data_IF_608929434900
#
_entry.id   IF_608929434900
#
_cell.length_a   1.000
_cell.length_b   1.000
_cell.length_c   1.000
_cell.angle_alpha   90.00
_cell.angle_beta   90.00
_cell.angle_gamma   90.00
#
_symmetry.space_group_name_H-M   'P 1'
#
loop_
_entity.id
_entity.type
_entity.pdbx_description
1 polymer ?
#
# COMPACT_ATOMS: atom_id res chain seq x y z
N UNK A 1 35.88 34.06 -37.14
CA UNK A 1 34.64 33.07 -37.61
C UNK A 1 34.91 32.31 -35.64
N UNK A 2 36.26 31.99 -34.89
CA UNK A 2 35.76 31.68 -33.41
C UNK A 2 34.69 32.45 -32.25
N UNK A 3 34.79 33.87 -32.66
CA UNK A 3 34.10 34.43 -31.74
C UNK A 3 32.77 34.52 -31.94
N UNK A 4 32.23 34.35 -33.43
CA UNK A 4 31.12 34.87 -34.26
C UNK A 4 30.29 33.44 -33.32
N UNK A 5 30.80 32.12 -33.61
CA UNK A 5 30.49 30.62 -33.55
C UNK A 5 30.38 30.80 -31.58
N UNK A 6 31.08 31.06 -30.89
CA UNK A 6 30.72 31.55 -29.63
C UNK A 6 29.95 31.92 -29.30
N UNK A 7 29.53 33.15 -29.68
CA UNK A 7 28.22 34.14 -29.54
C UNK A 7 27.00 33.92 -29.73
N UNK A 8 26.69 32.49 -30.93
CA UNK A 8 25.73 31.65 -31.14
C UNK A 8 25.30 30.91 -30.04
N UNK A 9 26.63 30.30 -29.71
CA UNK A 9 26.75 29.17 -28.74
C UNK A 9 25.96 29.75 -27.42
N UNK A 10 26.48 31.02 -26.97
CA UNK A 10 25.88 31.70 -25.88
C UNK A 10 24.21 31.88 -26.07
N UNK A 11 23.81 32.09 -27.66
CA UNK A 11 23.19 33.21 -27.72
C UNK A 11 21.86 32.08 -27.84
N UNK A 12 21.75 30.60 -27.81
CA UNK A 12 21.41 29.24 -28.45
C UNK A 12 21.08 28.88 -27.17
N UNK A 13 21.72 29.00 -25.88
CA UNK A 13 21.62 28.22 -24.74
C UNK A 13 20.57 29.73 -23.94
N UNK A 14 20.86 30.64 -24.01
CA UNK A 14 20.15 31.75 -23.66
C UNK A 14 19.23 31.80 -24.25
N UNK A 15 18.43 31.43 -25.26
CA UNK A 15 16.97 30.99 -26.05
C UNK A 15 16.87 29.99 -25.10
N UNK A 16 17.63 28.81 -25.36
CA UNK A 16 16.99 27.51 -24.85
C UNK A 16 16.52 27.98 -23.67
N UNK A 17 17.21 28.93 -22.54
CA UNK A 17 16.61 29.16 -20.69
C UNK A 17 15.45 29.94 -20.77
N UNK A 18 15.74 31.10 -21.77
CA UNK A 18 14.45 32.08 -22.11
C UNK A 18 12.99 31.22 -22.57
N UNK A 19 12.92 30.10 -23.60
CA UNK A 19 12.34 29.17 -23.54
C UNK A 19 11.47 28.41 -22.98
N UNK A 20 12.41 28.17 -21.92
CA UNK A 20 12.74 27.40 -20.92
C UNK A 20 11.53 28.19 -19.77
N UNK A 21 11.95 28.89 -19.74
CA UNK A 21 11.35 30.02 -18.67
C UNK A 21 10.17 29.92 -19.48
N UNK A 22 9.49 30.54 -20.27
CA UNK A 22 8.61 30.97 -21.18
C UNK A 22 7.34 29.69 -21.27
N UNK A 23 7.68 28.23 -21.18
CA UNK A 23 7.28 27.35 -21.67
C UNK A 23 6.55 27.04 -19.81
N UNK A 24 7.95 27.32 -18.55
CA UNK A 24 7.62 27.35 -17.50
C UNK A 24 6.54 28.09 -16.68
N UNK A 25 5.59 28.64 -17.25
CA UNK A 25 4.24 29.60 -16.73
C UNK A 25 3.39 28.66 -16.29
N UNK A 26 2.91 29.69 -15.05
CA UNK A 26 1.19 28.83 -14.64
C UNK A 26 0.71 29.56 -16.02
N UNK A 27 0.62 30.06 -16.51
CA UNK A 27 -0.27 30.81 -17.92
C UNK A 27 -0.28 29.73 -19.07
N UNK A 28 0.63 28.72 -19.53
CA UNK A 28 1.23 28.29 -20.59
C UNK A 28 0.75 26.65 -19.75
N UNK A 29 0.90 26.36 -18.91
CA UNK A 29 0.71 25.15 -18.22
C UNK A 29 -0.92 24.99 -18.36
N UNK A 30 -1.88 26.16 -17.67
CA UNK A 30 -2.99 26.28 -17.73
C UNK A 30 -3.69 26.04 -19.30
N UNK A 31 -2.98 27.06 -20.48
CA UNK A 31 -3.49 26.86 -21.84
C UNK A 31 -3.40 25.43 -22.43
N UNK A 32 -1.56 24.65 -22.05
CA UNK A 32 -1.89 23.36 -22.97
C UNK A 32 -2.88 22.75 -22.16
N UNK A 33 -3.04 22.57 -20.70
CA UNK A 33 -3.57 21.39 -19.86
C UNK A 33 -5.18 21.25 -20.09
N UNK A 34 -5.95 22.90 -20.37
CA UNK A 34 -6.91 23.10 -20.41
C UNK A 34 -8.40 22.15 -21.52
N UNK A 35 -7.96 21.93 -22.35
CA UNK A 35 -8.95 21.48 -23.06
C UNK A 35 -8.77 20.17 -23.07
N UNK A 36 -7.49 19.08 -22.75
CA UNK A 36 -7.31 17.81 -22.37
C UNK A 36 -8.33 17.82 -20.78
N UNK A 37 -7.69 18.43 -20.00
CA UNK A 37 -8.93 18.56 -18.61
C UNK A 37 -10.04 18.39 -19.00
N UNK A 38 -10.68 19.40 -19.72
CA UNK A 38 -12.39 20.00 -20.04
C UNK A 38 -12.80 18.43 -21.04
N UNK A 39 -12.18 17.90 -21.93
CA UNK A 39 -12.40 16.97 -22.66
C UNK A 39 -12.72 15.73 -21.73
N UNK A 40 -11.69 15.59 -20.79
CA UNK A 40 -12.18 14.37 -19.66
C UNK A 40 -12.88 15.01 -18.54
N UNK A 41 -13.59 16.48 -18.42
CA UNK A 41 -14.08 16.43 -17.10
C UNK A 41 -13.55 16.61 -15.67
N UNK A 42 -12.20 16.84 -16.18
CA UNK A 42 -11.61 17.25 -14.78
C UNK A 42 -11.56 18.53 -14.72
N UNK A 43 -11.60 19.19 -13.27
CA UNK A 43 -11.36 20.83 -13.18
C UNK A 43 -10.53 21.18 -12.00
N UNK A 44 -10.31 22.12 -11.62
CA UNK A 44 -9.55 22.43 -10.63
C UNK A 44 -9.98 24.25 -10.13
N UNK A 45 -9.86 24.39 -9.14
CA UNK A 45 -10.34 25.47 -8.80
C UNK A 45 -8.81 26.63 -8.61
N UNK A 46 -7.30 26.31 -8.53
CA UNK A 46 -6.14 27.06 -8.75
C UNK A 46 -5.47 26.09 -9.05
N UNK A 47 -4.20 26.82 -10.13
CA UNK A 47 -3.24 26.12 -10.52
C UNK A 47 -2.17 27.29 -10.10
N UNK A 48 -0.73 26.63 -9.65
CA UNK A 48 0.22 27.72 -8.66
C UNK A 48 1.24 26.78 -9.21
N UNK A 49 2.70 27.62 -8.88
CA UNK A 49 4.15 27.15 -9.10
C UNK A 49 4.44 27.23 -11.17
N UNK A 50 5.62 26.49 -11.16
CA UNK A 50 5.91 26.36 -12.39
C UNK A 50 6.65 25.24 -12.73
N UNK A 51 6.83 24.58 -13.89
CA UNK A 51 7.62 23.65 -14.48
C UNK A 51 8.81 23.22 -13.42
N UNK A 52 9.97 24.17 -13.13
CA UNK A 52 11.07 23.87 -12.43
C UNK A 52 10.94 24.05 -11.25
N UNK A 53 9.84 24.50 -10.68
CA UNK A 53 9.65 24.56 -8.68
C UNK A 53 8.47 23.69 -8.24
N UNK A 54 7.62 22.88 -9.84
CA UNK A 54 6.61 21.87 -9.67
C UNK A 54 5.06 22.64 -9.67
N UNK A 55 4.00 22.00 -10.20
CA UNK A 55 2.69 22.32 -10.50
C UNK A 55 2.37 21.99 -9.10
N UNK A 56 1.40 22.53 -8.76
CA UNK A 56 0.15 22.45 -7.84
C UNK A 56 -0.99 22.55 -7.97
N UNK A 57 -2.33 21.91 -8.52
CA UNK A 57 -3.42 21.63 -8.17
C UNK A 57 -4.06 21.71 -7.16
N UNK A 58 -5.13 22.60 -6.99
CA UNK A 58 -6.07 22.50 -5.75
C UNK A 58 -7.20 22.54 -6.31
N UNK A 59 -8.13 21.82 -5.61
CA UNK A 59 -9.85 21.35 -5.46
C UNK A 59 -9.87 20.49 -6.56
N UNK A 60 -9.30 19.55 -7.25
CA UNK A 60 -9.03 18.60 -8.36
C UNK A 60 -10.56 17.51 -8.25
N UNK A 61 -11.33 17.54 -9.12
CA UNK A 61 -12.77 17.32 -9.33
C UNK A 61 -12.94 16.51 -10.80
N UNK A 62 -13.37 15.55 -10.61
CA UNK A 62 -13.91 14.89 -11.54
C UNK A 62 -15.49 14.82 -12.10
N UNK A 63 -15.99 14.75 -12.98
CA UNK A 63 -17.43 14.96 -12.86
C UNK A 63 -18.38 15.70 -11.69
N UNK A 64 -17.79 16.54 -11.50
CA UNK A 64 -17.84 17.67 -10.57
C UNK A 64 -18.05 17.23 -8.97
N UNK A 65 -17.43 15.74 -8.87
CA UNK A 65 -16.94 15.06 -7.62
C UNK A 65 -16.01 15.17 -7.17
N UNK A 66 -14.85 15.51 -6.12
CA UNK A 66 -14.08 15.88 -5.66
C UNK A 66 -12.63 14.57 -5.76
N UNK A 67 -11.61 14.77 -6.13
CA UNK A 67 -10.86 13.75 -6.79
C UNK A 67 -9.49 13.78 -5.91
N UNK A 68 -9.19 14.72 -5.17
CA UNK A 68 -8.24 15.39 -3.99
C UNK A 68 -8.03 16.33 -4.39
N UNK A 69 -7.41 17.09 -2.65
CA UNK A 69 -7.65 18.78 -2.30
C UNK A 69 -6.84 19.22 -2.81
N UNK A 70 -5.38 18.65 -2.92
CA UNK A 70 -3.86 18.84 -3.60
C UNK A 70 -3.22 17.97 -4.40
N UNK A 71 -2.94 18.54 -5.89
CA UNK A 71 -2.54 17.87 -5.84
C UNK A 71 -0.61 18.63 -6.78
N UNK A 72 0.00 17.84 -6.01
CA UNK A 72 1.67 18.71 -6.50
C UNK A 72 2.57 17.68 -7.04
N UNK A 73 2.98 18.45 -8.32
CA UNK A 73 3.73 17.38 -9.04
C UNK A 73 5.59 18.06 -9.29
N UNK A 74 6.64 17.54 -8.79
CA UNK A 74 7.61 18.26 -9.31
C UNK A 74 8.58 17.38 -10.19
N UNK A 75 8.81 17.42 -11.58
CA UNK A 75 9.63 16.59 -12.37
C UNK A 75 10.50 17.43 -13.40
N UNK A 76 11.55 16.68 -13.94
CA UNK A 76 12.47 17.16 -14.50
C UNK A 76 12.10 16.85 -16.04
N UNK A 77 11.79 18.02 -17.07
CA UNK A 77 11.82 17.77 -18.43
C UNK A 77 13.17 17.38 -19.39
N UNK A 78 14.18 17.84 -18.86
CA UNK A 78 15.47 17.77 -19.03
C UNK A 78 15.61 15.84 -19.08
N UNK A 79 15.21 15.27 -18.18
CA UNK A 79 15.06 13.45 -18.48
C UNK A 79 15.19 12.83 -18.98
N UNK A 80 14.12 13.54 -20.33
CA UNK A 80 13.54 12.76 -21.49
C UNK A 80 14.53 12.83 -22.41
N UNK A 81 15.70 13.43 -22.77
CA UNK A 81 16.20 13.36 -23.29
C UNK A 81 17.16 11.94 -22.61
N UNK A 82 17.30 11.29 -21.74
CA UNK A 82 17.83 10.55 -20.85
C UNK A 82 16.87 9.19 -21.17
N UNK A 83 16.15 9.64 -21.97
CA UNK A 83 14.83 8.36 -22.54
C UNK A 83 14.11 7.61 -21.03
N UNK A 84 13.98 9.30 -19.62
CA UNK A 84 13.56 8.66 -18.23
C UNK A 84 12.19 9.94 -18.28
N UNK A 85 11.73 9.41 -17.51
CA UNK A 85 10.21 10.11 -16.89
C UNK A 85 10.46 10.84 -15.70
N UNK A 86 11.33 11.39 -15.14
CA UNK A 86 11.70 11.34 -13.52
C UNK A 86 10.87 12.70 -13.09
N UNK A 87 10.38 12.05 -12.26
CA UNK A 87 9.52 12.70 -10.85
C UNK A 87 10.37 12.94 -9.65
N UNK A 88 10.77 14.13 -9.34
CA UNK A 88 11.17 14.24 -8.28
C UNK A 88 10.34 14.15 -6.97
N UNK A 89 9.03 14.88 -6.85
CA UNK A 89 8.28 15.10 -5.87
C UNK A 89 6.77 15.07 -6.64
N UNK A 90 6.11 13.90 -5.82
CA UNK A 90 4.52 13.78 -6.03
C UNK A 90 3.61 14.57 -4.67
N UNK A 91 3.12 14.83 -4.43
CA UNK A 91 2.12 14.97 -2.95
C UNK A 91 1.18 15.20 -3.46
N UNK A 92 -0.11 14.37 -2.82
CA UNK A 92 -1.50 14.17 -3.13
C UNK A 92 -2.23 14.49 -1.41
N UNK A 93 -2.73 15.06 -1.70
CA UNK A 93 -3.48 15.25 -0.27
C UNK A 93 -5.06 14.80 -0.64
N UNK A 94 -5.86 14.31 0.97
CA UNK A 94 -7.27 13.73 0.75
C UNK A 94 -7.73 12.82 -0.53
N UNK A 95 -6.74 12.02 -1.13
CA UNK A 95 -7.30 11.49 -2.00
C UNK A 95 -8.56 10.73 -1.84
N UNK A 96 -9.92 11.27 -2.50
CA UNK A 96 -10.77 10.87 -2.94
C UNK A 96 -10.88 8.79 -3.70
N UNK A 97 -10.83 7.80 -3.33
CA UNK A 97 -10.14 6.72 -3.49
C UNK A 97 -11.23 5.74 -4.74
N UNK A 98 -12.59 6.33 -4.04
CA UNK A 98 -13.80 5.46 -5.16
C UNK A 98 -13.42 6.69 -6.18
N UNK A 99 -13.54 8.42 -6.30
CA UNK A 99 -13.65 8.67 -7.45
C UNK A 99 -11.97 8.96 -8.78
N UNK A 100 -11.32 8.57 -7.67
CA UNK A 100 -9.98 8.07 -8.54
C UNK A 100 -10.34 6.58 -9.28
N UNK A 101 -10.88 5.89 -8.92
CA UNK A 101 -11.33 4.56 -9.57
C UNK A 101 -12.55 5.10 -10.93
N UNK A 102 -13.51 5.76 -10.31
CA UNK A 102 -13.92 6.11 -11.96
C UNK A 102 -13.71 7.33 -12.96
N UNK A 103 -12.39 8.17 -12.52
CA UNK A 103 -11.58 8.75 -13.51
C UNK A 103 -11.03 7.55 -13.84
N UNK A 104 -10.14 6.80 -13.68
CA UNK A 104 -9.15 6.09 -13.71
C UNK A 104 -10.44 5.30 -15.20
N UNK A 105 -11.30 4.54 -14.64
CA UNK A 105 -12.13 3.51 -15.46
C UNK A 105 -12.42 4.78 -16.84
N UNK A 106 -12.73 5.64 -16.43
CA UNK A 106 -12.84 6.93 -17.68
C UNK A 106 -12.31 6.76 -19.15
N UNK A 107 -11.05 6.86 -18.87
CA UNK A 107 -9.54 6.17 -19.39
C UNK A 107 -10.18 5.09 -20.74
N UNK A 108 -10.63 5.18 -21.62
CA UNK A 108 -10.73 4.22 -22.94
C UNK A 108 -9.36 3.45 -23.21
N UNK A 109 -9.29 2.20 -22.54
CA UNK A 109 -8.34 1.67 -23.53
C UNK A 109 -8.42 0.94 -24.98
N UNK A 110 -8.33 2.25 -25.90
CA UNK A 110 -8.47 1.92 -27.43
C UNK A 110 -7.57 0.51 -27.60
N UNK A 111 -8.50 -0.21 -28.25
CA UNK A 111 -7.94 -1.77 -28.90
C UNK A 111 -6.82 -1.50 -29.92
N UNK A 112 -6.35 -0.35 -30.30
CA UNK A 112 -5.05 -0.12 -30.81
C UNK A 112 -4.40 0.25 -30.11
N UNK A 113 -3.42 -1.02 -30.14
CA UNK A 113 -2.16 -0.77 -29.63
C UNK A 113 -1.23 -0.56 -31.03
N UNK A 114 -1.32 0.71 -31.87
CA UNK A 114 0.14 0.83 -32.13
C UNK A 114 1.11 0.19 -31.45
N UNK A 115 1.89 -0.70 -31.77
CA UNK A 115 2.84 -1.41 -31.31
C UNK A 115 4.16 -0.64 -31.07
N UNK A 116 4.01 0.66 -30.74
CA UNK A 116 5.10 1.64 -30.44
C UNK A 116 5.05 0.93 -28.51
N UNK A 117 6.47 0.56 -28.85
CA UNK A 117 7.39 0.13 -27.51
C UNK A 117 7.87 1.21 -26.80
N UNK A 118 7.36 2.37 -26.11
CA UNK A 118 7.73 3.25 -25.41
C UNK A 118 9.29 3.08 -24.72
N UNK A 119 10.44 3.60 -25.18
CA UNK A 119 11.31 2.95 -24.78
C UNK A 119 11.92 4.04 -23.42
N UNK A 120 10.88 4.38 -22.28
CA UNK A 120 10.92 5.46 -21.59
C UNK A 120 10.98 4.26 -19.98
N UNK A 121 11.83 5.14 -19.12
CA UNK A 121 11.81 4.70 -17.84
C UNK A 121 11.39 5.58 -16.97
N UNK A 122 10.48 5.37 -16.09
CA UNK A 122 9.38 5.95 -15.09
C UNK A 122 10.44 6.12 -13.63
N UNK A 123 10.69 7.08 -13.50
CA UNK A 123 11.54 6.99 -11.81
C UNK A 123 10.41 8.63 -10.87
N UNK A 124 10.04 7.59 -10.25
CA UNK A 124 9.34 8.60 -9.17
C UNK A 124 10.52 8.54 -7.53
N UNK A 125 11.46 9.56 -7.37
CA UNK A 125 12.13 9.94 -5.83
C UNK A 125 11.26 9.80 -5.02
N UNK A 126 10.35 10.61 -5.13
CA UNK A 126 9.25 10.75 -3.65
C UNK A 126 8.17 11.53 -3.85
N UNK A 127 6.99 10.22 -3.22
CA UNK A 127 5.55 10.52 -3.46
C UNK A 127 5.42 10.63 -1.60
N UNK A 128 4.19 11.46 -1.46
CA UNK A 128 3.55 11.13 -0.32
C UNK A 128 1.86 11.38 -0.78
N UNK A 129 1.28 10.51 -0.74
CA UNK A 129 -0.33 10.15 -0.80
C UNK A 129 -0.92 10.15 0.33
N UNK A 130 -2.06 10.80 0.44
CA UNK A 130 -3.27 10.55 1.64
C UNK A 130 -4.28 10.68 1.31
N UNK A 131 -5.46 9.89 2.00
CA UNK A 131 -6.24 9.49 1.44
C UNK A 131 -8.09 10.49 2.47
N UNK A 132 -8.41 10.76 1.52
CA UNK A 132 -9.65 11.21 2.58
C UNK A 132 -10.33 9.97 3.17
N UNK A 133 -11.22 10.29 4.12
CA UNK A 133 -12.49 8.80 4.86
C UNK A 133 -13.18 8.30 3.99
N UNK A 134 -12.61 6.99 3.52
CA UNK A 134 -13.69 6.21 2.55
C UNK A 134 -14.34 4.97 2.82
N UNK A 135 -15.36 4.30 2.35
CA UNK A 135 -15.89 2.33 2.71
C UNK A 135 -15.54 2.11 1.53
N UNK A 136 -15.09 0.77 1.76
CA UNK A 136 -14.97 -0.32 0.75
C UNK A 136 -15.60 -1.50 1.48
N UNK A 137 -17.13 -1.85 0.88
CA UNK A 137 -17.89 -2.84 1.99
C UNK A 137 -18.20 -2.46 3.35
N UNK A 138 -17.76 -3.56 4.16
CA UNK A 138 -17.50 -3.29 5.66
C UNK A 138 -16.70 -2.64 6.17
N UNK A 139 -15.17 -2.49 4.90
CA UNK A 139 -14.18 -1.46 5.60
C UNK A 139 -14.36 0.08 5.72
N UNK A 140 -14.15 0.44 6.79
CA UNK A 140 -14.28 2.21 7.15
C UNK A 140 -12.62 2.07 7.03
N UNK A 141 -12.15 3.35 5.91
CA UNK A 141 -10.83 3.54 5.98
C UNK A 141 -10.95 4.63 6.81
N UNK A 142 -10.72 5.25 8.36
CA UNK A 142 -10.65 6.78 8.23
C UNK A 142 -9.63 7.87 7.58
N UNK A 143 -7.84 7.25 7.63
CA UNK A 143 -7.21 8.01 6.93
C UNK A 143 -6.35 6.48 6.17
N UNK A 144 -5.38 6.76 5.11
CA UNK A 144 -4.80 6.13 4.58
C UNK A 144 -3.32 7.44 4.33
N UNK A 145 -2.05 6.52 4.46
CA UNK A 145 -0.87 7.52 4.08
C UNK A 145 -0.07 6.26 3.53
N UNK A 146 0.34 6.77 2.36
CA UNK A 146 1.57 6.26 1.46
C UNK A 146 2.96 7.49 0.94
N UNK A 147 3.93 6.52 1.71
CA UNK A 147 5.09 7.27 1.19
C UNK A 147 6.26 6.64 0.39
N UNK A 148 6.12 6.89 -0.67
CA UNK A 148 7.00 6.22 -1.76
C UNK A 148 8.31 6.62 -2.15
N UNK A 149 9.73 6.07 -2.26
CA UNK A 149 10.83 6.92 -2.62
C UNK A 149 11.70 5.51 -3.15
N UNK A 150 12.36 6.40 -4.06
CA UNK A 150 12.85 5.51 -5.30
C UNK A 150 12.40 4.54 -6.23
N UNK A 151 11.35 4.70 -6.55
CA UNK A 151 10.60 3.80 -7.29
C UNK A 151 11.13 4.03 -9.03
N UNK A 152 11.39 2.96 -9.90
CA UNK A 152 12.05 2.82 -10.89
C UNK A 152 11.05 2.31 -11.88
N UNK A 153 10.07 2.05 -12.66
CA UNK A 153 9.53 1.47 -13.64
C UNK A 153 10.01 1.29 -15.35
N UNK A 154 10.33 0.01 -15.20
CA UNK A 154 10.42 0.05 -16.73
C UNK A 154 9.61 0.12 -18.07
N UNK A 155 9.10 1.11 -18.91
CA UNK A 155 7.75 0.73 -19.26
C UNK A 155 8.21 -0.16 -20.69
N UNK A 156 9.71 -0.39 -21.13
CA UNK A 156 9.85 -1.05 -21.90
C UNK A 156 9.22 -2.36 -21.77
N UNK A 157 10.07 -2.68 -21.11
CA UNK A 157 10.23 -3.94 -19.90
C UNK A 157 8.94 -4.98 -19.40
N UNK A 158 8.21 -4.03 -19.01
CA UNK A 158 6.81 -3.98 -17.92
C UNK A 158 7.77 -4.31 -16.65
N UNK A 159 9.11 -3.86 -16.08
CA UNK A 159 9.52 -3.79 -15.16
C UNK A 159 9.56 -2.96 -13.78
N UNK A 160 9.14 -3.30 -12.87
CA UNK A 160 9.39 -2.69 -11.52
C UNK A 160 11.11 -2.84 -10.95
N UNK A 161 12.13 -2.32 -11.19
CA UNK A 161 13.29 -2.47 -11.02
C UNK A 161 13.88 -2.09 -9.71
N UNK A 162 12.84 -1.02 -8.86
CA UNK A 162 13.31 -0.40 -7.31
C UNK A 162 12.19 0.38 -6.85
N UNK A 163 12.45 0.18 -5.54
CA UNK A 163 11.07 0.98 -5.10
C UNK A 163 10.94 0.24 -3.73
N UNK A 164 10.69 1.84 -2.69
CA UNK A 164 10.18 1.45 -1.59
C UNK A 164 8.74 2.58 -1.12
N UNK A 165 8.09 1.88 0.00
CA UNK A 165 6.81 2.21 0.68
C UNK A 165 6.86 1.96 2.05
N UNK A 166 6.68 3.13 2.71
CA UNK A 166 5.87 3.15 3.95
C UNK A 166 4.56 3.35 3.89
N UNK A 167 3.48 3.02 3.90
CA UNK A 167 2.02 2.49 4.30
C UNK A 167 1.42 2.56 5.95
N UNK A 168 0.35 2.88 5.47
CA UNK A 168 0.13 3.60 7.16
C UNK A 168 -1.57 3.65 7.08
N UNK A 169 -2.71 2.52 7.40
CA UNK A 169 -4.16 3.19 7.50
C UNK A 169 -4.31 2.92 8.79
N UNK A 170 -5.52 4.05 8.76
CA UNK A 170 -6.39 3.59 10.17
C UNK A 170 -7.57 3.30 9.55
N UNK A 171 -7.88 2.10 9.98
CA UNK A 171 -9.51 1.45 9.51
C UNK A 171 -10.17 1.41 11.12
N UNK A 172 -11.58 0.69 10.53
CA UNK A 172 -12.97 0.84 11.92
C UNK A 172 -12.02 -0.66 12.78
N UNK A 173 -11.45 -1.66 12.11
CA UNK A 173 -11.10 -2.90 11.87
C UNK A 173 -9.85 -2.96 12.69
N UNK A 174 -8.78 -1.99 13.03
CA UNK A 174 -7.61 -1.73 13.57
C UNK A 174 -6.67 -0.90 12.12
N UNK A 175 -5.15 -0.69 12.79
CA UNK A 175 -4.36 0.20 12.06
C UNK A 175 -3.30 -0.73 11.56
N UNK A 176 -3.39 -0.69 10.20
CA UNK A 176 -1.55 -1.13 9.89
C UNK A 176 -0.71 -0.27 9.18
N UNK A 177 0.37 -1.03 9.81
CA UNK A 177 2.22 -0.42 9.49
C UNK A 177 2.72 -1.06 8.83
N UNK A 178 2.97 -0.79 7.72
CA UNK A 178 4.13 -1.83 7.22
C UNK A 178 5.36 -0.71 6.42
N UNK A 179 5.76 -1.14 6.30
CA UNK A 179 7.46 -0.99 5.13
C UNK A 179 7.53 -1.92 4.42
N UNK A 180 7.62 -1.63 2.95
CA UNK A 180 8.31 -2.76 1.62
C UNK A 180 9.41 -1.96 1.17
N UNK A 181 10.16 -2.98 0.18
CA UNK A 181 10.82 -2.72 -0.44
C UNK A 181 10.79 -4.01 -1.85
N UNK A 182 10.98 -3.28 -2.96
CA UNK A 182 11.28 -4.00 -4.38
C UNK A 182 12.36 -4.66 -4.04
N UNK A 183 11.78 -6.19 -4.51
CA UNK A 183 13.54 -7.44 -4.98
C UNK A 183 13.20 -7.51 -6.37
N UNK A 184 12.70 -6.72 -7.26
CA UNK A 184 12.64 -7.23 -8.56
C UNK A 184 11.86 -7.86 -8.75
N UNK A 185 11.10 -7.82 -10.37
CA UNK A 185 10.08 -8.50 -11.35
C UNK A 185 8.83 -8.27 -10.83
N UNK A 186 8.28 -6.92 -10.08
CA UNK A 186 7.32 -6.94 -9.10
C UNK A 186 7.28 -7.85 -7.56
N UNK A 187 8.39 -8.23 -7.34
CA UNK A 187 8.07 -8.63 -5.95
C UNK A 187 8.37 -7.61 -4.84
N UNK A 188 7.75 -7.64 -3.87
CA UNK A 188 7.85 -6.68 -2.45
C UNK A 188 8.17 -7.64 -1.63
N UNK A 189 9.39 -7.37 -0.43
CA UNK A 189 9.26 -8.20 1.17
C UNK A 189 9.41 -7.07 2.01
N UNK A 190 9.09 -6.86 3.01
CA UNK A 190 8.86 -5.83 4.05
C UNK A 190 8.37 -6.50 5.12
N UNK A 191 8.16 -5.57 6.38
CA UNK A 191 7.88 -5.71 7.94
C UNK A 191 6.56 -5.12 8.33
N UNK A 192 6.42 -4.83 9.07
CA UNK A 192 5.42 -3.75 10.16
C UNK A 192 4.95 -4.40 11.28
N UNK A 193 3.57 -3.98 11.74
CA UNK A 193 2.83 -4.64 12.57
C UNK A 193 1.27 -4.05 12.24
N UNK A 194 0.26 -4.87 12.64
CA UNK A 194 -1.21 -4.46 12.90
C UNK A 194 -1.59 -4.54 14.15
N UNK A 195 -2.79 -3.95 14.10
CA UNK A 195 -3.31 -4.16 15.52
C UNK A 195 -5.03 -4.00 14.86
N UNK A 196 -5.61 -4.95 15.63
CA UNK A 196 -7.15 -5.19 15.62
C UNK A 196 -7.76 -4.46 16.62
N UNK A 197 -8.90 -4.04 16.48
CA UNK A 197 -10.02 -3.05 16.81
C UNK A 197 -10.84 -4.32 17.44
N UNK A 198 -11.42 -4.19 18.65
CA UNK A 198 -12.71 -5.37 19.37
C UNK A 198 -13.72 -5.32 18.52
N UNK A 199 -14.09 -4.46 17.91
CA UNK A 199 -15.39 -4.19 16.72
C UNK A 199 -15.03 -5.54 15.77
N UNK A 200 -13.68 -5.43 15.24
CA UNK A 200 -13.34 -7.36 14.58
C UNK A 200 -14.03 -8.34 15.19
N UNK A 201 -13.27 -8.78 16.51
CA UNK A 201 -13.64 -9.99 17.39
C UNK A 201 -15.16 -9.87 17.16
N UNK A 202 -15.77 -8.91 17.71
CA UNK A 202 -17.50 -8.89 17.82
C UNK A 202 -17.86 -9.39 17.19
N UNK A 203 -17.58 -8.47 15.62
CA UNK A 203 -18.73 -8.81 14.48
C UNK A 203 -18.28 -10.31 13.93
N UNK A 204 -16.89 -10.94 14.00
CA UNK A 204 -16.81 -12.19 13.73
C UNK A 204 -17.11 -13.67 14.89
N UNK A 205 -17.87 -12.75 15.93
CA UNK A 205 -18.00 -14.00 17.03
C UNK A 205 -16.72 -14.46 17.34
N UNK A 206 -15.45 -13.89 17.47
CA UNK A 206 -14.10 -14.44 17.82
C UNK A 206 -13.93 -14.45 19.26
N UNK A 207 -14.14 -14.89 20.32
CA UNK A 207 -13.61 -14.40 21.58
C UNK A 207 -12.71 -13.90 22.23
N UNK A 208 -12.25 -12.94 21.52
CA UNK A 208 -10.78 -12.32 22.04
C UNK A 208 -10.96 -10.98 22.38
N UNK A 209 -10.18 -10.39 23.30
CA UNK A 209 -9.99 -8.85 24.07
C UNK A 209 -8.40 -8.45 23.06
N UNK A 210 -9.24 -7.30 22.18
CA UNK A 210 -8.17 -6.48 21.83
C UNK A 210 -6.49 -5.85 22.04
N UNK A 211 -7.25 -5.60 23.76
CA UNK A 211 -6.58 -5.41 24.14
C UNK A 211 -5.72 -5.53 24.81
N UNK A 212 -5.59 -6.96 25.12
CA UNK A 212 -4.92 -8.37 25.76
C UNK A 212 -4.05 -8.98 24.75
N UNK A 213 -4.58 -9.01 23.21
CA UNK A 213 -4.18 -9.41 22.53
C UNK A 213 -2.77 -8.61 21.83
N UNK A 214 -2.78 -7.68 22.19
CA UNK A 214 -2.03 -6.69 21.77
C UNK A 214 -1.69 -6.54 20.14
N UNK A 215 -0.51 -6.00 19.80
CA UNK A 215 -0.09 -5.87 18.45
C UNK A 215 0.29 -6.87 17.63
N UNK A 216 -0.28 -7.54 16.60
CA UNK A 216 0.82 -8.66 15.40
C UNK A 216 1.95 -7.63 15.10
N UNK A 217 3.01 -8.23 15.54
CA UNK A 217 4.56 -7.87 14.44
C UNK A 217 4.49 -8.79 13.38
N UNK A 218 4.46 -7.98 12.13
CA UNK A 218 4.54 -8.30 10.87
C UNK A 218 6.26 -8.13 10.54
N UNK A 219 6.95 -9.85 11.07
CA UNK A 219 7.98 -9.87 11.01
C UNK A 219 8.78 -9.92 9.51
N UNK A 220 8.51 -10.30 8.66
CA UNK A 220 7.93 -10.77 6.95
C UNK A 220 7.14 -10.69 6.55
N UNK A 221 7.06 -9.71 5.21
CA UNK A 221 5.76 -10.34 3.96
C UNK A 221 6.45 -10.18 2.74
N UNK A 222 5.89 -11.11 2.20
CA UNK A 222 6.33 -11.02 0.34
C UNK A 222 4.88 -11.36 -0.19
N UNK A 223 5.23 -10.24 -0.96
CA UNK A 223 4.42 -10.22 -2.26
C UNK A 223 5.32 -10.46 -3.47
N UNK A 224 4.55 -11.79 -4.54
CA UNK A 224 5.39 -12.23 -5.69
C UNK A 224 4.16 -12.10 -6.82
N UNK A 225 4.49 -12.87 -7.96
CA UNK A 225 3.88 -13.10 -9.19
C UNK A 225 2.95 -14.52 -8.57
N UNK A 226 3.14 -15.09 -7.72
CA UNK A 226 3.02 -16.42 -7.28
C UNK A 226 1.50 -16.17 -6.19
N UNK A 227 2.08 -15.43 -5.40
CA UNK A 227 1.38 -15.46 -4.18
C UNK A 227 1.95 -14.17 -3.17
N UNK A 228 1.08 -14.34 -2.23
CA UNK A 228 1.77 -13.71 -1.09
C UNK A 228 1.90 -14.53 0.45
N UNK A 229 3.12 -14.04 0.95
CA UNK A 229 3.44 -14.70 2.89
C UNK A 229 3.64 -13.96 3.51
N UNK A 230 3.18 -13.63 4.70
CA UNK A 230 3.31 -12.84 5.40
C UNK A 230 3.78 -14.05 6.90
N UNK A 231 4.59 -13.54 7.58
CA UNK A 231 5.06 -14.14 8.92
C UNK A 231 4.43 -13.24 10.07
N UNK A 232 3.57 -13.29 10.68
CA UNK A 232 3.30 -12.68 11.94
C UNK A 232 3.71 -13.70 13.37
N UNK A 233 3.93 -12.25 14.66
CA UNK A 233 3.94 -12.66 15.92
C UNK A 233 2.99 -11.84 16.82
N UNK A 234 2.22 -12.74 17.19
CA UNK A 234 1.70 -11.62 18.64
C UNK A 234 1.93 -12.30 19.97
N UNK A 235 1.83 -11.33 21.06
CA UNK A 235 2.05 -11.71 22.20
C UNK A 235 1.10 -11.24 23.01
N UNK A 236 -0.17 -11.97 24.01
CA UNK A 236 -0.56 -11.21 24.71
C UNK A 236 -1.12 -12.30 26.22
N UNK A 237 -1.77 -11.13 26.90
CA UNK A 237 -2.47 -12.57 28.03
C UNK A 237 -3.43 -12.14 28.61
N UNK A 238 -4.16 -13.19 28.68
CA UNK A 238 -5.86 -13.28 28.94
C UNK A 238 -6.58 -12.75 27.53
N UNK A 239 -6.28 -13.02 26.43
CA UNK A 239 -6.38 -12.63 25.12
C UNK A 239 -8.12 -13.49 25.00
N UNK A 240 -8.20 -14.44 25.22
CA UNK A 240 -9.60 -15.22 25.76
C UNK A 240 -10.77 -14.19 26.25
N UNK A 241 -11.65 -14.07 25.41
CA UNK A 241 -13.02 -13.54 26.03
C UNK A 241 -13.35 -15.25 26.97
N UNK A 242 -13.55 -14.74 28.23
CA UNK A 242 -13.94 -16.53 29.32
C UNK A 242 -15.35 -16.62 28.80
N UNK A 243 -15.70 -17.99 28.23
CA UNK A 243 -17.20 -17.75 28.52
C UNK A 243 -17.62 -18.56 29.63
N UNK A 244 -16.97 -19.42 30.23
CA UNK A 244 -16.64 -19.70 31.56
C UNK A 244 -16.83 -19.34 32.59
N UNK A 245 -15.82 -18.19 32.85
CA UNK A 245 -15.66 -17.59 33.88
C UNK A 245 -14.28 -18.79 34.40
N UNK A 246 -14.12 -19.56 34.24
CA UNK A 246 -12.63 -20.03 34.14
C UNK A 246 -11.61 -20.04 34.61
N UNK A 247 -11.13 -18.71 33.59
CA UNK A 247 -9.91 -18.74 32.49
C UNK A 247 -8.39 -19.27 33.01
N UNK A 248 -9.18 -20.74 32.86
CA UNK A 248 -8.37 -21.97 32.33
C UNK A 248 -7.48 -21.82 31.11
N UNK A 249 -7.43 -20.76 29.97
CA UNK A 249 -6.15 -21.01 29.09
C UNK A 249 -6.22 -19.72 28.81
N UNK A 250 -4.59 -19.30 28.64
CA UNK A 250 -3.91 -18.40 28.19
C UNK A 250 -2.87 -18.60 27.43
N UNK A 251 -3.42 -17.48 25.81
CA UNK A 251 -2.13 -17.45 24.73
C UNK A 251 -1.03 -16.46 25.11
N UNK A 252 -0.07 -16.98 25.31
CA UNK A 252 1.34 -16.42 26.22
C UNK A 252 1.68 -15.78 23.86
N UNK A 253 2.17 -16.13 23.28
CA UNK A 253 2.16 -15.91 21.90
C UNK A 253 2.02 -16.74 21.25
N UNK A 254 1.54 -15.79 19.42
CA UNK A 254 1.28 -16.94 18.70
C UNK A 254 2.31 -16.67 17.47
N UNK A 255 2.66 -17.17 16.99
CA UNK A 255 3.82 -17.16 15.57
C UNK A 255 2.41 -17.69 14.58
N UNK A 256 2.21 -16.84 13.10
CA UNK A 256 1.25 -17.04 12.19
C UNK A 256 1.98 -17.30 11.09
N UNK A 257 2.09 -18.14 9.97
CA UNK A 257 2.54 -17.94 8.65
C UNK A 257 1.16 -18.02 7.63
N UNK A 258 1.04 -17.00 6.85
CA UNK A 258 -0.10 -16.54 6.13
C UNK A 258 0.19 -16.52 5.03
N UNK A 259 -0.36 -17.47 4.26
CA UNK A 259 0.24 -17.82 2.44
C UNK A 259 -1.09 -17.69 1.54
N UNK A 260 -1.09 -16.83 1.01
CA UNK A 260 -1.91 -17.07 -0.24
C UNK A 260 -1.35 -17.29 -1.82
N UNK A 261 -1.98 -18.05 -2.75
CA UNK A 261 -1.64 -18.31 -4.16
C UNK A 261 -2.64 -17.80 -4.87
N UNK A 262 -1.87 -16.93 -5.84
CA UNK A 262 -2.93 -16.37 -7.16
C UNK A 262 -3.61 -17.34 -7.99
N UNK A 263 -2.83 -18.47 -8.10
CA UNK A 263 -3.17 -19.85 -9.16
C UNK A 263 -4.14 -20.44 -8.61
N UNK A 264 -3.45 -21.50 -7.44
CA UNK A 264 -4.55 -22.02 -7.21
C UNK A 264 -5.78 -21.41 -6.14
N UNK A 265 -5.64 -19.91 -5.87
CA UNK A 265 -6.68 -19.41 -5.05
C UNK A 265 -6.95 -20.18 -3.59
N UNK A 266 -6.19 -20.73 -2.99
CA UNK A 266 -5.82 -21.29 -1.51
C UNK A 266 -5.18 -20.02 -0.75
N UNK A 267 -5.89 -19.84 0.32
CA UNK A 267 -5.60 -19.58 1.57
C UNK A 267 -4.76 -20.51 2.43
N UNK A 268 -3.69 -20.24 2.97
CA UNK A 268 -3.16 -21.27 4.18
C UNK A 268 -2.67 -20.35 5.26
N UNK A 269 -3.05 -21.24 5.99
CA UNK A 269 -2.64 -20.51 7.82
C UNK A 269 -2.02 -21.40 8.92
N UNK A 270 -0.53 -21.10 8.17
CA UNK A 270 0.54 -22.27 9.64
C UNK A 270 0.89 -21.55 11.17
N UNK A 271 -0.34 -22.38 11.79
CA UNK A 271 0.22 -21.15 13.36
C UNK A 271 0.63 -21.84 14.12
N UNK A 272 1.38 -21.93 14.95
CA UNK A 272 2.23 -22.42 16.25
C UNK A 272 1.57 -21.49 17.46
N UNK A 273 1.16 -21.59 18.55
CA UNK A 273 1.26 -21.03 19.89
C UNK A 273 1.64 -21.76 20.63
N UNK A 274 1.69 -20.63 21.78
CA UNK A 274 1.89 -21.16 22.97
C UNK A 274 1.23 -20.65 24.14
N UNK A 275 0.66 -21.42 25.32
CA UNK A 275 -0.48 -21.09 25.92
C UNK A 275 0.35 -22.06 26.93
N UNK A 276 -1.02 -21.22 28.33
CA UNK A 276 -0.83 -22.10 29.84
C UNK A 276 -1.87 -21.86 30.00
N UNK A 277 -2.20 -23.41 31.05
CA UNK A 277 -3.47 -23.34 31.76
C UNK A 277 -3.09 -23.71 33.16
N UNK A 278 -4.22 -23.43 34.76
CA UNK A 278 -3.74 -23.90 35.53
C UNK A 278 -3.49 -25.34 35.57
N UNK A 279 -3.84 -25.84 34.56
CA UNK A 279 -3.33 -27.42 35.03
C UNK A 279 -1.96 -28.04 34.16
N UNK A 280 -1.74 -27.08 33.27
CA UNK A 280 -0.83 -27.71 32.17
C UNK A 280 -0.15 -25.86 31.78
N UNK A 281 1.26 -25.68 32.55
CA UNK A 281 2.33 -24.25 32.57
C UNK A 281 2.55 -24.09 30.88
N UNK A 282 2.81 -25.37 30.22
CA UNK A 282 3.35 -25.26 29.12
C UNK A 282 2.45 -26.28 27.85
N UNK A 283 1.63 -25.46 27.15
CA UNK A 283 0.44 -25.74 25.90
C UNK A 283 1.09 -25.42 24.52
N UNK A 284 1.40 -25.89 23.92
CA UNK A 284 2.00 -26.06 22.34
C UNK A 284 0.71 -26.44 21.98
N UNK A 285 0.01 -25.59 20.59
CA UNK A 285 -0.76 -25.77 19.89
C UNK A 285 -0.63 -24.92 19.17
N UNK A 286 -0.50 -26.09 18.04
CA UNK A 286 -0.40 -26.01 16.38
C UNK A 286 -1.79 -25.95 15.61
N UNK A 287 -1.95 -25.59 14.59
CA UNK A 287 -3.16 -25.29 13.40
C UNK A 287 -2.38 -24.84 12.23
N UNK A 288 -3.50 -25.85 11.23
CA UNK A 288 -3.07 -25.71 10.07
C UNK A 288 -4.16 -25.58 9.31
N UNK A 289 -4.67 -24.76 8.47
CA UNK A 289 -5.94 -24.02 7.79
C UNK A 289 -5.59 -24.10 6.59
N UNK A 290 -6.20 -24.53 5.51
CA UNK A 290 -6.84 -24.49 4.34
C UNK A 290 -7.80 -23.80 4.02
N UNK A 291 -7.88 -22.46 3.20
CA UNK A 291 -9.23 -22.25 2.20
C UNK A 291 -9.13 -22.19 1.28
N UNK A 292 -9.91 -23.59 0.47
CA UNK A 292 -9.56 -23.63 -0.98
C UNK A 292 -10.51 -22.35 -1.80
N UNK A 293 -10.80 -22.37 -3.06
CA UNK A 293 -11.09 -21.12 -4.15
C UNK A 293 -13.12 -21.46 -4.17
N UNK A 294 -13.47 -22.65 -3.85
CA UNK A 294 -14.81 -22.73 -3.22
C UNK A 294 -15.16 -22.48 -1.80
N UNK A 295 -13.99 -22.01 -0.94
CA UNK A 295 -14.58 -21.62 0.22
C UNK A 295 -14.48 -22.39 1.18
N UNK A 296 -14.04 -23.86 0.90
CA UNK A 296 -13.91 -25.40 1.93
C UNK A 296 -12.63 -25.00 2.07
N UNK A 297 -13.50 -25.24 3.65
CA UNK A 297 -12.63 -24.97 4.93
C UNK A 297 -11.86 -26.19 5.39
N UNK A 298 -10.43 -26.44 5.77
CA UNK A 298 -10.17 -27.53 6.15
C UNK A 298 -9.38 -27.55 7.35
N UNK A 299 -9.22 -28.00 8.36
CA UNK A 299 -8.36 -28.03 10.05
C UNK A 299 -8.02 -29.12 9.74
N UNK A 300 -6.55 -28.68 10.50
CA UNK A 300 -5.86 -29.88 11.69
C UNK A 300 -4.89 -29.19 12.30
N UNK A 301 -4.69 -29.90 13.41
CA UNK A 301 -3.84 -29.16 14.56
C UNK A 301 -3.34 -30.47 15.27
N UNK A 302 -2.46 -29.71 16.50
CA UNK A 302 -2.29 -30.70 17.84
C UNK A 302 -2.67 -29.91 18.80
N UNK A 303 -2.56 -30.23 19.98
CA UNK A 303 -2.54 -29.70 21.65
C UNK A 303 -1.91 -30.47 22.48
N UNK A 304 -0.77 -30.20 22.33
CA UNK A 304 0.36 -31.07 23.58
C UNK A 304 0.79 -30.68 24.44
N UNK A 305 0.39 -31.07 25.71
CA UNK A 305 0.53 -30.51 27.25
C UNK A 305 1.86 -31.03 27.99
N UNK A 306 2.92 -30.81 28.31
CA UNK A 306 4.10 -31.41 28.68
C UNK A 306 3.93 -32.51 29.99
N UNK A 307 3.02 -31.77 31.08
CA UNK A 307 2.33 -32.69 31.74
C UNK A 307 1.35 -31.70 32.35
N UNK A 308 0.13 -32.60 33.14
CA UNK A 308 -0.84 -32.39 34.28
C UNK A 308 -0.47 -32.33 35.32
N UNK A 309 -0.96 -31.13 35.59
CA UNK A 309 -0.25 -30.97 37.11
C UNK A 309 -1.79 -30.99 38.28
N UNK A 310 -1.81 -30.87 39.56
CA UNK A 310 -3.16 -30.19 40.00
C UNK A 310 -4.78 -30.31 39.62
N UNK A 311 -4.39 -31.95 38.70
CA UNK A 311 -5.70 -32.96 38.80
C UNK A 311 -6.65 -33.28 39.68
N UNK A 312 -7.92 -33.29 39.93
CA UNK A 312 -8.54 -33.67 41.05
C UNK A 312 -8.04 -35.22 41.34
N UNK A 313 -7.45 -36.08 41.82
CA UNK A 313 -7.47 -37.64 42.16
C UNK A 313 -8.26 -38.43 41.66
N UNK A 314 -10.12 -37.30 41.97
CA UNK A 314 -11.07 -37.97 41.34
C UNK A 314 -11.55 -37.98 39.85
N UNK A 315 -10.66 -37.38 39.09
CA UNK A 315 -10.46 -37.35 37.86
C UNK A 315 -9.91 -38.01 37.07
N UNK A 316 -9.11 -38.71 37.84
CA UNK A 316 -8.23 -39.54 37.02
C UNK A 316 -8.55 -41.32 37.34
#
# INVERSE_FOLDING_TARGET
>A
MKKLLFLWMIAAVFIMVVATILVNTPLFIKNTTHDFLKEHNITYKKIDGDVLQGVSFYDVKFNAKPVAAKLQLFWSPLSLLEKKIVIHKTTVEDLNITNLAKLINSFKTTDKTTDENVDLTLILQKANITTSKYSYRHYLFNSMKAELSNVSYDMYNNKFQSGEIKYNADMNYGKINLYAKTTGDMEFKGKGNLSVNQIFYDRYHVPLIAANAGNANISEFNISKSGFTILANTKGEKIFKDMNDTNNLDVLQVNSKISYNWKSKNVIVDSNALAKSYYAPNIKITNYVVVDKDQKTTYSGTVEADKLTSLDPKLL
#
